data_IF_918371579637
#
_entry.id   IF_918371579637
#
_cell.length_a   1.000
_cell.length_b   1.000
_cell.length_c   1.000
_cell.angle_alpha   90.00
_cell.angle_beta   90.00
_cell.angle_gamma   90.00
#
_symmetry.space_group_name_H-M   'P 1'
#
loop_
_entity.id
_entity.type
_entity.pdbx_description
1 polymer ?
#
# COMPACT_ATOMS: atom_id res chain seq x y z
N UNK A 1 6.65 -25.78 6.86
CA UNK A 1 6.29 -25.03 5.85
C UNK A 1 6.08 -23.99 6.43
N UNK A 2 6.40 -22.74 6.20
CA UNK A 2 6.17 -21.56 6.65
C UNK A 2 5.18 -20.80 6.16
N UNK A 3 3.73 -19.92 6.99
CA UNK A 3 3.03 -19.48 6.28
C UNK A 3 4.16 -18.39 5.60
N UNK A 4 3.89 -18.59 4.13
CA UNK A 4 3.86 -16.86 3.56
C UNK A 4 2.72 -15.55 3.91
N UNK A 5 3.16 -15.48 4.95
CA UNK A 5 2.63 -14.07 4.83
C UNK A 5 2.84 -13.30 4.06
N UNK A 6 2.02 -13.31 2.88
CA UNK A 6 1.54 -12.10 1.81
C UNK A 6 1.45 -10.66 2.60
N UNK A 7 2.81 -10.60 2.15
CA UNK A 7 2.97 -8.76 2.35
C UNK A 7 1.54 -8.03 1.68
N UNK A 8 0.93 -7.36 2.63
CA UNK A 8 -0.30 -7.12 2.17
C UNK A 8 -0.65 -5.84 1.24
N UNK A 9 -1.39 -5.28 1.68
CA UNK A 9 -1.34 -3.59 0.85
C UNK A 9 -0.52 -2.68 1.80
N UNK A 10 0.34 -1.72 0.79
CA UNK A 10 1.05 -0.75 1.18
C UNK A 10 0.49 0.32 0.66
N UNK A 11 -0.04 1.27 1.79
CA UNK A 11 -0.55 2.95 1.19
C UNK A 11 0.42 4.02 1.86
N UNK A 12 0.70 5.06 1.02
CA UNK A 12 1.36 6.23 0.85
C UNK A 12 1.11 7.03 0.73
N UNK A 13 1.14 8.37 1.42
CA UNK A 13 0.17 9.25 1.31
C UNK A 13 1.31 10.45 0.23
N UNK A 14 0.96 11.27 -0.77
CA UNK A 14 2.11 11.91 -1.83
C UNK A 14 1.93 13.71 -1.89
N UNK A 15 2.42 14.41 -1.84
CA UNK A 15 2.21 15.85 -1.15
C UNK A 15 2.16 16.44 -2.74
N UNK A 16 1.30 17.60 -2.66
CA UNK A 16 0.60 18.66 -3.69
C UNK A 16 1.52 19.53 -3.76
N UNK A 17 2.27 19.94 -2.71
CA UNK A 17 2.86 21.02 -2.65
C UNK A 17 5.11 20.75 -2.86
N UNK A 18 5.21 19.72 -2.15
CA UNK A 18 6.58 19.29 -2.05
C UNK A 18 6.93 18.20 -3.47
N UNK A 19 7.93 18.05 -4.67
CA UNK A 19 8.71 17.09 -5.28
C UNK A 19 9.65 16.37 -4.52
N UNK A 20 9.39 15.12 -5.21
CA UNK A 20 10.82 13.74 -4.15
C UNK A 20 11.49 14.65 -5.43
N UNK A 21 13.13 14.60 -4.92
CA UNK A 21 13.72 14.88 -5.14
C UNK A 21 14.63 14.30 -6.11
N UNK A 22 14.25 12.99 -6.40
CA UNK A 22 14.85 11.61 -7.20
C UNK A 22 14.09 11.44 -8.42
N UNK A 23 12.60 11.77 -8.31
CA UNK A 23 11.44 11.79 -9.47
C UNK A 23 10.73 13.01 -9.75
N UNK A 24 10.30 12.97 -10.55
CA UNK A 24 8.98 14.14 -11.02
C UNK A 24 7.64 13.90 -10.25
N UNK A 25 7.84 13.29 -9.26
CA UNK A 25 6.29 13.05 -8.49
C UNK A 25 6.60 13.77 -7.65
N UNK A 26 5.49 14.17 -6.49
CA UNK A 26 5.44 14.61 -5.27
C UNK A 26 6.19 13.79 -3.90
N UNK A 27 6.79 14.57 -3.39
CA UNK A 27 7.08 13.82 -1.65
C UNK A 27 5.95 12.97 -1.64
N UNK A 28 7.12 11.46 -1.37
CA UNK A 28 6.14 10.23 -0.35
C UNK A 28 6.55 10.47 0.58
N UNK A 29 5.22 9.94 1.55
CA UNK A 29 4.96 10.04 3.10
C UNK A 29 5.82 8.49 3.53
N UNK A 30 5.99 8.08 4.64
CA UNK A 30 6.06 6.75 5.11
C UNK A 30 5.17 5.95 4.71
N UNK A 31 5.33 4.79 4.25
CA UNK A 31 4.60 3.36 4.14
C UNK A 31 3.89 3.07 4.60
N UNK A 32 1.98 3.16 5.29
CA UNK A 32 1.58 2.76 5.82
C UNK A 32 1.15 0.61 5.23
N UNK A 33 1.40 -0.02 6.08
CA UNK A 33 1.32 -1.51 5.75
C UNK A 33 0.46 -1.63 6.53
N UNK A 34 -0.79 -2.64 5.74
CA UNK A 34 -1.64 -3.45 6.13
C UNK A 34 -1.43 -5.34 6.14
N UNK A 35 -0.97 -4.94 7.63
CA UNK A 35 -0.50 -6.80 7.41
C UNK A 35 -1.85 -7.68 8.27
N UNK A 36 -3.02 -6.99 8.94
CA UNK A 36 -3.83 -7.64 10.25
C UNK A 36 -5.22 -7.31 9.03
N UNK A 37 -5.19 -7.40 8.22
CA UNK A 37 -6.91 -7.58 7.53
C UNK A 37 -8.19 -7.76 8.61
N UNK A 38 -7.75 -8.70 8.91
CA UNK A 38 -8.63 -9.78 10.05
C UNK A 38 -9.10 -8.97 11.25
N UNK A 39 -8.47 -8.41 11.53
CA UNK A 39 -8.45 -8.07 13.04
C UNK A 39 -8.89 -6.64 13.37
N UNK A 40 -8.50 -5.96 11.77
CA UNK A 40 -8.88 -4.28 12.44
C UNK A 40 -10.02 -4.05 11.34
N UNK A 41 -10.78 -4.67 10.45
CA UNK A 41 -11.70 -4.49 10.04
C UNK A 41 -13.51 -4.89 10.54
N UNK A 42 -13.95 -4.24 10.21
CA UNK A 42 -15.44 -4.03 10.60
C UNK A 42 -15.96 -3.87 9.04
N UNK A 43 -16.85 -4.87 9.00
CA UNK A 43 -17.69 -5.64 7.85
C UNK A 43 -18.72 -4.54 7.75
N UNK A 44 -19.01 -3.51 6.26
CA UNK A 44 -20.26 -2.88 6.53
C UNK A 44 -21.21 -3.66 6.24
N UNK A 45 -21.43 -4.36 4.98
CA UNK A 45 -21.60 -4.87 3.76
C UNK A 45 -21.53 -6.65 3.63
N UNK A 46 -22.24 -7.25 2.79
CA UNK A 46 -21.28 -8.83 2.68
C UNK A 46 -20.72 -8.25 1.25
N UNK A 47 -19.07 -8.63 1.46
CA UNK A 47 -18.10 -8.89 0.83
C UNK A 47 -17.12 -7.22 1.02
N UNK A 48 -17.85 -6.22 1.53
CA UNK A 48 -17.12 -4.95 1.81
C UNK A 48 -16.40 -5.35 3.32
N UNK A 49 -14.80 -4.17 3.35
CA UNK A 49 -14.46 -4.28 4.51
C UNK A 49 -13.55 -2.71 4.48
N UNK A 50 -14.40 -2.37 5.61
CA UNK A 50 -13.42 -0.86 6.13
C UNK A 50 -11.92 -1.26 7.25
N UNK A 51 -11.41 -0.61 6.47
CA UNK A 51 -10.04 -0.34 7.54
C UNK A 51 -9.53 1.19 7.67
N UNK A 52 -9.06 1.30 9.05
CA UNK A 52 -8.31 2.97 9.49
C UNK A 52 -7.18 2.20 9.39
N UNK A 53 -6.75 3.33 8.62
CA UNK A 53 -5.17 3.38 8.01
C UNK A 53 -4.48 4.82 8.62
N UNK A 54 -3.67 4.75 10.04
CA UNK A 54 -2.87 6.21 10.24
C UNK A 54 -1.83 6.27 9.37
N UNK A 55 -1.41 7.51 9.04
CA UNK A 55 -0.09 7.98 8.16
C UNK A 55 0.50 8.70 9.13
N UNK A 56 1.99 8.46 8.81
CA UNK A 56 2.64 9.47 10.05
C UNK A 56 3.08 10.95 8.88
N UNK A 57 2.99 11.84 9.19
CA UNK A 57 2.48 12.99 8.15
C UNK A 57 2.96 14.40 9.23
N UNK A 58 3.81 14.71 8.98
CA UNK A 58 4.76 16.37 9.23
C UNK A 58 4.20 17.33 8.26
N UNK A 59 4.12 18.67 8.78
CA UNK A 59 3.77 19.96 7.72
C UNK A 59 5.23 20.23 6.83
N UNK A 60 6.41 19.13 7.34
CA UNK A 60 7.40 19.51 5.77
C UNK A 60 7.44 18.91 4.74
N UNK A 61 6.26 18.31 4.74
CA UNK A 61 5.61 17.46 3.89
C UNK A 61 4.40 17.86 2.86
N UNK A 62 4.18 19.11 3.61
CA UNK A 62 2.95 19.95 2.99
C UNK A 62 1.58 19.11 3.11
N UNK A 63 0.82 20.09 1.81
CA UNK A 63 -0.47 18.91 2.14
C UNK A 63 -0.58 18.13 1.13
N UNK A 64 -1.10 16.79 1.87
CA UNK A 64 -1.58 15.92 0.81
C UNK A 64 -2.29 15.89 -0.06
N UNK A 65 -2.02 15.51 -1.38
CA UNK A 65 -3.54 15.66 -3.10
C UNK A 65 -3.49 14.40 -3.33
N UNK A 66 -2.64 12.95 -3.14
CA UNK A 66 -3.01 11.27 -3.86
C UNK A 66 -2.38 10.64 -2.74
N UNK A 67 -3.21 9.56 -3.13
CA UNK A 67 -2.40 8.45 -2.25
C UNK A 67 -2.14 7.33 -3.19
N UNK A 68 -1.25 6.95 -3.16
CA UNK A 68 -0.56 5.95 -3.32
C UNK A 68 -0.72 4.17 -2.78
N UNK A 69 -1.26 3.34 -3.52
CA UNK A 69 -1.96 1.99 -3.09
C UNK A 69 -1.20 0.73 -3.89
N UNK A 70 -0.13 0.41 -3.02
CA UNK A 70 0.48 -1.34 -3.43
C UNK A 70 0.15 -2.54 -2.98
N UNK A 71 -0.28 -2.93 -3.65
CA UNK A 71 -0.81 -4.29 -3.48
C UNK A 71 0.11 -5.59 -3.46
N UNK A 72 1.06 -5.74 -2.65
CA UNK A 72 2.05 -6.99 -2.93
C UNK A 72 1.80 -8.00 -2.90
N UNK A 73 0.81 -8.36 -3.32
CA UNK A 73 0.60 -10.10 -3.11
C UNK A 73 1.43 -10.46 -4.99
N UNK A 74 2.74 -11.20 -4.41
CA UNK A 74 3.37 -11.65 -5.44
C UNK A 74 2.56 -12.46 -6.08
N UNK A 75 1.97 -12.54 -6.88
CA UNK A 75 1.89 -13.84 -7.95
C UNK A 75 2.77 -14.66 -8.48
N UNK A 76 3.12 -16.16 -8.17
CA UNK A 76 3.61 -16.95 -8.83
C UNK A 76 3.68 -16.83 -10.36
N UNK A 77 4.89 -16.29 -10.98
CA UNK A 77 4.77 -16.44 -12.27
C UNK A 77 4.41 -17.80 -12.38
N UNK A 78 3.29 -18.08 -13.41
CA UNK A 78 3.74 -19.51 -14.02
C UNK A 78 4.61 -19.73 -15.15
N UNK A 79 5.79 -20.14 -14.72
CA UNK A 79 6.73 -20.52 -15.88
C UNK A 79 6.23 -21.53 -16.92
N UNK A 80 4.91 -21.16 -17.67
CA UNK A 80 5.17 -22.07 -19.54
C UNK A 80 6.82 -22.34 -19.69
N UNK A 81 6.89 -23.70 -18.77
CA UNK A 81 7.97 -24.90 -19.52
C UNK A 81 7.32 -25.35 -20.89
N UNK A 82 7.19 -24.40 -21.71
CA UNK A 82 7.14 -25.30 -23.08
C UNK A 82 8.16 -26.08 -23.43
N UNK A 83 8.44 -27.53 -22.88
CA UNK A 83 9.11 -28.36 -23.69
C UNK A 83 8.64 -28.50 -25.01
N UNK A 84 9.53 -28.20 -25.89
CA UNK A 84 9.67 -28.69 -27.66
C UNK A 84 10.81 -30.19 -27.16
#
# INVERSE_FOLDING_TARGET
MEPVVGNGVSMQLVSAVHQDPDSLRGKLGKAASVEKWVTTSTPLTAGETVITITFDWDENMGLPGAINIKNNHRSPALSQDSRS
#
